data_IF_648061272212
#
_entry.id   IF_648061272212
#
_cell.length_a   1.000
_cell.length_b   1.000
_cell.length_c   1.000
_cell.angle_alpha   90.00
_cell.angle_beta   90.00
_cell.angle_gamma   90.00
#
_symmetry.space_group_name_H-M   'P 1'
#
loop_
_entity.id
_entity.type
_entity.pdbx_description
1 polymer ?
#
# COMPACT_ATOMS: atom_id res chain seq x y z
N UNK A 1 -15.21 9.34 4.86
CA UNK A 1 -13.87 8.50 4.97
C UNK A 1 -14.59 7.11 4.44
N UNK A 2 -13.87 6.77 3.61
CA UNK A 2 -14.31 5.19 2.93
C UNK A 2 -13.22 4.87 3.98
N UNK A 3 -14.19 3.49 4.07
CA UNK A 3 -13.28 1.76 4.66
C UNK A 3 -12.74 1.28 3.71
N UNK A 4 -11.48 0.99 3.69
CA UNK A 4 -10.55 0.22 2.16
C UNK A 4 -10.37 -0.73 2.85
N UNK A 5 -10.49 -2.35 2.32
CA UNK A 5 -10.32 -3.43 2.77
C UNK A 5 -9.23 -4.27 1.72
N UNK A 6 -7.83 -4.22 2.11
CA UNK A 6 -7.18 -4.67 0.80
C UNK A 6 -6.24 -6.04 1.16
N UNK A 7 -5.57 -6.64 0.46
CA UNK A 7 -4.48 -7.09 1.33
C UNK A 7 -2.96 -7.15 0.28
N UNK A 8 -2.34 -6.43 0.98
CA UNK A 8 -0.33 -6.78 0.59
C UNK A 8 0.18 -7.90 0.72
N UNK A 9 1.00 -8.16 -0.40
CA UNK A 9 1.46 -9.32 -0.78
C UNK A 9 2.87 -9.34 -0.54
N UNK A 10 3.69 -9.61 -0.09
CA UNK A 10 5.22 -9.48 -0.05
C UNK A 10 5.91 -9.99 -1.52
N UNK A 11 7.66 -9.50 -1.83
CA UNK A 11 8.17 -9.30 -2.52
C UNK A 11 8.02 -10.45 -3.38
N UNK A 12 7.93 -11.76 -2.65
CA UNK A 12 8.31 -13.16 -2.80
C UNK A 12 6.37 -13.60 -2.97
N UNK A 13 5.34 -13.21 -3.19
CA UNK A 13 4.17 -13.29 -3.15
C UNK A 13 3.73 -14.75 -2.38
N UNK A 14 4.93 -15.12 -1.13
CA UNK A 14 4.44 -15.96 0.11
C UNK A 14 3.39 -15.66 1.14
N UNK A 15 3.90 -14.23 1.30
CA UNK A 15 2.75 -13.17 2.24
C UNK A 15 1.83 -12.69 2.00
N UNK A 16 0.88 -13.14 2.65
CA UNK A 16 -0.50 -12.02 2.69
C UNK A 16 -1.04 -11.32 4.14
N UNK A 17 -0.79 -10.03 4.03
CA UNK A 17 -1.09 -9.40 4.99
C UNK A 17 -2.60 -8.64 4.64
N UNK A 18 -3.35 -8.63 5.32
CA UNK A 18 -4.97 -8.47 5.52
C UNK A 18 -4.65 -6.89 6.49
N UNK A 19 -5.20 -6.06 5.56
CA UNK A 19 -4.82 -4.36 5.55
C UNK A 19 -6.50 -3.67 5.55
N UNK A 20 -7.09 -2.98 6.69
CA UNK A 20 -8.10 -2.01 6.61
C UNK A 20 -7.46 -0.38 6.94
N UNK A 21 -7.56 0.44 6.09
CA UNK A 21 -7.50 1.55 5.90
C UNK A 21 -8.92 2.50 6.12
N UNK A 22 -8.59 3.38 7.04
CA UNK A 22 -9.77 4.41 7.02
C UNK A 22 -9.32 5.76 6.97
N UNK A 23 -9.79 5.98 5.52
CA UNK A 23 -9.12 7.59 4.90
C UNK A 23 -9.94 7.65 3.78
N UNK A 24 -9.15 8.45 3.00
CA UNK A 24 -9.24 8.37 1.48
C UNK A 24 -8.05 7.91 0.52
N UNK A 25 -8.03 7.11 0.33
CA UNK A 25 -6.81 6.48 -0.63
C UNK A 25 -6.24 7.52 -1.85
N UNK A 26 -5.28 7.63 -2.49
CA UNK A 26 -4.56 8.12 -3.27
C UNK A 26 -5.11 7.87 -4.64
N UNK A 27 -5.30 8.66 -5.78
CA UNK A 27 -5.96 8.10 -7.01
C UNK A 27 -4.46 7.07 -7.83
N UNK A 28 -3.64 7.07 -7.21
CA UNK A 28 -2.56 5.94 -7.51
C UNK A 28 -2.34 4.98 -6.81
N UNK A 29 -3.53 5.00 -6.12
CA UNK A 29 -3.64 3.68 -5.17
C UNK A 29 -4.47 2.20 -6.31
N UNK A 30 -4.04 1.56 -7.01
CA UNK A 30 -4.77 0.32 -8.22
C UNK A 30 -4.21 -0.71 -7.84
N UNK A 31 -4.97 -1.58 -7.97
CA UNK A 31 -4.52 -3.21 -8.23
C UNK A 31 -3.03 -3.23 -8.65
N UNK A 32 -2.30 -3.86 -8.66
CA UNK A 32 -0.70 -4.68 -8.32
C UNK A 32 0.40 -3.19 -8.09
N UNK A 33 -0.05 -2.22 -7.41
CA UNK A 33 0.42 -1.33 -7.52
C UNK A 33 1.45 -1.05 -6.39
N UNK A 34 2.80 -1.30 -6.19
CA UNK A 34 3.51 -1.05 -4.93
C UNK A 34 3.23 0.15 -4.35
N UNK A 35 2.83 -0.52 -2.43
CA UNK A 35 2.27 0.67 -1.72
C UNK A 35 3.41 0.12 -0.54
N UNK A 36 3.03 1.74 0.51
CA UNK A 36 3.80 1.68 1.44
C UNK A 36 2.47 1.80 2.27
N UNK A 37 1.96 1.15 3.78
CA UNK A 37 0.93 1.13 4.08
C UNK A 37 1.68 1.99 5.73
N UNK A 38 1.00 2.66 6.59
CA UNK A 38 1.63 3.06 8.07
C UNK A 38 0.65 3.01 8.59
N UNK A 39 0.72 2.21 9.69
CA UNK A 39 -0.50 1.74 10.56
C UNK A 39 -0.06 0.91 12.27
N UNK A 40 -0.89 -0.07 12.37
CA UNK A 40 -0.35 -0.90 13.71
C UNK A 40 -1.13 -2.56 13.17
N UNK A 41 -0.40 -3.02 13.52
CA UNK A 41 -0.90 -4.51 13.13
C UNK A 41 -1.94 -5.10 14.47
N UNK A 42 -2.80 -5.44 14.79
CA UNK A 42 -4.08 -5.69 15.40
C UNK A 42 -3.84 -7.09 16.34
N UNK A 43 -3.80 -7.73 17.03
CA UNK A 43 -3.91 -9.28 18.20
C UNK A 43 -3.91 -10.28 16.89
N UNK A 44 -5.57 -9.71 16.17
CA UNK A 44 -6.30 -10.28 15.33
C UNK A 44 -5.64 -10.24 13.73
N UNK A 45 -4.53 -10.03 13.55
CA UNK A 45 -3.53 -10.41 12.41
C UNK A 45 -3.97 -9.42 11.11
N UNK A 46 -4.80 -8.37 11.39
CA UNK A 46 -5.20 -7.37 10.81
C UNK A 46 -4.50 -5.97 10.94
N UNK A 47 -3.70 -5.40 9.97
CA UNK A 47 -2.62 -4.41 9.77
C UNK A 47 -4.16 -3.01 9.12
N UNK A 48 -4.33 -2.37 10.75
CA UNK A 48 -5.06 -0.92 10.62
C UNK A 48 -3.89 0.37 9.48
N UNK A 49 -4.06 0.36 9.05
CA UNK A 49 -3.50 1.37 8.22
C UNK A 49 -4.07 2.84 8.56
N UNK A 50 -3.33 3.88 8.78
CA UNK A 50 -3.81 5.33 8.72
C UNK A 50 -3.38 6.43 7.71
N UNK A 51 -2.07 5.35 6.77
CA UNK A 51 -1.56 6.44 5.92
C UNK A 51 -1.41 5.02 4.78
N UNK A 52 -1.71 5.75 3.54
CA UNK A 52 -1.16 5.18 2.05
C UNK A 52 -0.56 5.57 1.29
N UNK A 53 0.58 5.43 0.80
CA UNK A 53 1.51 5.63 -0.24
C UNK A 53 1.57 4.84 -1.56
N UNK A 54 1.13 5.39 -2.12
CA UNK A 54 0.96 4.64 -3.62
C UNK A 54 2.10 5.16 -4.39
N UNK A 55 3.46 4.02 -4.94
CA UNK A 55 4.30 4.22 -6.11
C UNK A 55 3.62 4.85 -7.57
N UNK A 56 3.82 5.91 -8.12
CA UNK A 56 3.37 5.68 -9.69
C UNK A 56 4.01 4.85 -10.14
N UNK A 57 3.13 4.19 -11.06
CA UNK A 57 4.06 3.37 -12.23
C UNK A 57 4.79 3.72 -13.10
N UNK A 58 4.51 4.74 -13.09
CA UNK A 58 6.24 5.94 -13.99
C UNK A 58 7.06 5.53 -13.08
N UNK A 59 7.83 5.12 -12.89
CA UNK A 59 9.03 4.38 -12.48
C UNK A 59 10.18 5.80 -12.36
N UNK A 60 10.98 6.26 -11.58
CA UNK A 60 11.82 6.79 -11.83
C UNK A 60 12.29 6.68 -13.04
N UNK A 61 12.15 8.31 -14.05
CA UNK A 61 13.21 8.82 -14.72
C UNK A 61 14.24 9.07 -14.12
N UNK A 62 15.43 8.32 -13.79
CA UNK A 62 16.76 8.76 -13.59
C UNK A 62 17.04 9.26 -14.61
N UNK A 63 16.86 10.74 -14.35
CA UNK A 63 17.80 11.80 -14.64
C UNK A 63 19.25 11.20 -15.08
N UNK A 64 19.70 10.94 -15.85
CA UNK A 64 20.69 10.40 -16.05
C UNK A 64 21.33 11.44 -16.34
N UNK A 65 22.29 12.04 -15.36
CA UNK A 65 23.31 12.84 -14.95
C UNK A 65 23.89 12.93 -16.40
N UNK A 66 23.77 13.85 -17.83
CA UNK A 66 24.75 13.88 -18.78
C UNK A 66 25.77 14.97 -18.79
#
# INVERSE_FOLDING_TARGET
GTVLKFTIIDSDGDKVLPVVFRGVAPDTFKEDADVVAEGYLTPEGVFQASTILAKCPSRYEAEEIT
#
